data_IF_536386801544
#
_entry.id   IF_536386801544
#
_cell.length_a   1.000
_cell.length_b   1.000
_cell.length_c   1.000
_cell.angle_alpha   90.00
_cell.angle_beta   90.00
_cell.angle_gamma   90.00
#
_symmetry.space_group_name_H-M   'P 1'
#
loop_
_entity.id
_entity.type
_entity.pdbx_description
1 polymer ?
#
# COMPACT_ATOMS: atom_id res chain seq x y z
N UNK A 1 -9.82 12.14 -4.57
CA UNK A 1 -9.07 11.03 -4.22
C UNK A 1 -8.43 10.61 -5.51
N UNK A 2 -7.54 10.73 -6.50
CA UNK A 2 -7.32 9.78 -7.71
C UNK A 2 -6.59 8.41 -7.22
N UNK A 3 -8.07 7.58 -8.10
CA UNK A 3 -7.12 6.51 -8.45
C UNK A 3 -6.18 6.15 -9.24
N UNK A 4 -5.46 4.84 -8.97
CA UNK A 4 -3.87 4.31 -9.60
C UNK A 4 -4.26 4.58 -10.78
N UNK A 5 -3.63 5.52 -11.50
CA UNK A 5 -3.39 5.22 -13.14
C UNK A 5 -1.55 5.47 -13.34
N UNK A 6 -1.34 5.43 -15.00
CA UNK A 6 0.02 5.65 -15.39
C UNK A 6 0.60 6.59 -14.62
N UNK A 7 -0.08 8.04 -15.12
CA UNK A 7 0.79 9.51 -14.63
C UNK A 7 1.13 9.26 -13.22
N UNK A 8 0.14 8.43 -12.50
CA UNK A 8 0.56 9.13 -10.80
C UNK A 8 1.78 8.11 -10.19
N UNK A 9 1.58 6.63 -11.12
CA UNK A 9 2.46 5.55 -10.67
C UNK A 9 4.02 5.92 -11.38
N UNK A 10 3.82 6.54 -12.28
CA UNK A 10 5.33 6.92 -13.00
C UNK A 10 5.66 8.04 -12.12
N UNK A 11 4.93 9.34 -11.16
CA UNK A 11 5.53 9.99 -10.75
C UNK A 11 6.09 9.88 -9.28
N UNK A 12 5.31 8.34 -8.61
CA UNK A 12 6.15 7.32 -7.62
C UNK A 12 7.62 7.12 -7.61
N UNK A 13 7.25 6.52 -9.29
CA UNK A 13 8.72 5.65 -9.63
C UNK A 13 9.32 6.82 -9.82
N UNK A 14 9.60 7.89 -10.25
CA UNK A 14 10.50 8.98 -10.76
C UNK A 14 10.67 10.05 -9.16
N UNK A 15 10.04 9.65 -7.60
CA UNK A 15 10.16 10.05 -6.63
C UNK A 15 9.40 11.76 -6.77
N UNK A 16 9.09 12.18 -7.56
CA UNK A 16 7.59 12.79 -7.75
C UNK A 16 6.76 12.76 -6.17
N UNK A 17 6.24 11.37 -6.18
CA UNK A 17 5.16 11.73 -5.20
C UNK A 17 5.82 10.53 -4.29
N UNK A 18 5.77 10.57 -2.67
CA UNK A 18 6.68 9.66 -1.49
C UNK A 18 5.27 8.60 -1.97
N UNK A 19 4.12 8.76 -2.06
CA UNK A 19 3.33 6.94 -2.23
C UNK A 19 2.14 8.06 -3.00
N UNK A 20 1.44 6.62 -3.39
CA UNK A 20 0.16 6.78 -3.34
C UNK A 20 -1.06 6.22 -2.35
N UNK A 21 -2.03 6.76 -2.06
CA UNK A 21 -3.05 6.08 -1.20
C UNK A 21 -4.46 5.74 -1.53
N UNK A 22 -5.41 5.36 -1.50
CA UNK A 22 -6.45 5.43 -1.47
C UNK A 22 -7.50 6.35 -0.57
N UNK A 23 -6.91 7.19 0.17
CA UNK A 23 -7.57 7.62 0.96
C UNK A 23 -6.90 9.28 1.44
N UNK A 24 -7.40 10.25 1.77
CA UNK A 24 -7.07 11.55 1.41
C UNK A 24 -6.14 11.54 3.29
N UNK A 25 -6.36 10.43 4.61
CA UNK A 25 -6.31 10.12 5.84
C UNK A 25 -4.91 10.05 5.56
N UNK A 26 -3.92 10.22 6.05
CA UNK A 26 -2.77 9.11 6.36
C UNK A 26 -3.02 7.91 7.72
N UNK A 27 -2.82 6.73 7.38
CA UNK A 27 -2.60 5.91 8.02
C UNK A 27 -1.52 5.86 9.31
N UNK A 28 -2.53 5.52 10.59
CA UNK A 28 -1.57 5.22 11.97
C UNK A 28 -0.78 4.12 11.90
N UNK A 29 -1.79 3.12 10.91
CA UNK A 29 -0.69 1.65 11.18
C UNK A 29 -0.84 1.49 10.18
N UNK A 30 -0.05 0.62 9.34
CA UNK A 30 -0.10 -0.42 8.36
C UNK A 30 -0.24 -2.36 8.75
N UNK A 31 -0.71 -2.95 7.43
CA UNK A 31 -0.21 -3.75 7.37
C UNK A 31 0.27 -4.22 5.70
N UNK A 32 2.01 -4.62 5.90
CA UNK A 32 2.55 -4.91 4.69
C UNK A 32 2.44 -6.17 4.12
N UNK A 33 2.54 -6.05 2.55
CA UNK A 33 2.14 -7.50 2.11
C UNK A 33 2.52 -7.17 0.45
N UNK A 34 2.98 -8.61 -0.12
CA UNK A 34 2.34 -8.30 -1.44
C UNK A 34 1.31 -8.62 -1.99
N UNK A 35 0.17 -9.42 -1.23
CA UNK A 35 -1.11 -9.55 -1.46
C UNK A 35 -1.56 -10.05 -3.21
N UNK A 36 -0.50 -11.34 -3.08
CA UNK A 36 -0.84 -11.54 -4.65
C UNK A 36 -0.96 -13.24 -4.16
N UNK A 37 -1.87 -13.79 -3.87
CA UNK A 37 -3.07 -13.17 -3.80
C UNK A 37 -3.52 -12.52 -2.60
N UNK A 38 -4.08 -11.73 -2.30
CA UNK A 38 -5.35 -10.92 -1.10
C UNK A 38 -6.63 -11.93 -0.96
N UNK A 39 -6.26 -12.40 0.55
CA UNK A 39 -6.68 -13.38 0.96
C UNK A 39 -8.04 -13.08 2.64
N UNK A 40 -8.74 -14.16 2.74
CA UNK A 40 -9.17 -13.76 4.03
C UNK A 40 -8.93 -13.65 4.97
N UNK A 41 -7.36 -14.09 4.90
CA UNK A 41 -6.29 -14.13 6.43
C UNK A 41 -5.83 -12.83 6.34
N UNK A 42 -6.05 -12.17 5.63
CA UNK A 42 -5.02 -10.51 5.41
C UNK A 42 -6.06 -9.40 6.05
N UNK A 43 -7.07 -9.75 5.79
CA UNK A 43 -8.73 -9.47 5.99
C UNK A 43 -8.93 -9.27 7.28
N UNK A 44 -8.35 -10.55 8.22
CA UNK A 44 -8.98 -10.96 9.74
C UNK A 44 -7.45 -9.73 10.13
N UNK A 45 -6.33 -10.52 9.49
CA UNK A 45 -5.36 -9.52 10.70
C UNK A 45 -5.93 -7.99 10.33
N UNK A 46 -5.90 -7.14 9.17
CA UNK A 46 -6.49 -5.93 9.56
C UNK A 46 -7.39 -5.16 10.78
N UNK A 47 -8.58 -6.56 10.58
CA UNK A 47 -9.89 -6.02 11.17
C UNK A 47 -9.39 -6.37 12.51
N UNK A 48 -8.54 -7.11 13.06
CA UNK A 48 -8.31 -7.76 14.77
C UNK A 48 -7.04 -6.07 14.55
N UNK A 49 -6.56 -5.71 14.12
CA UNK A 49 -5.38 -5.02 14.79
C UNK A 49 -6.61 -3.26 14.10
N UNK A 50 -7.69 -3.24 13.81
CA UNK A 50 -8.55 -1.97 13.32
C UNK A 50 -8.92 -2.06 15.39
N UNK A 51 -9.75 -3.15 15.65
CA UNK A 51 -10.06 -3.16 16.79
C UNK A 51 -9.30 -2.53 17.80
N UNK A 52 -8.08 -3.59 17.59
CA UNK A 52 -6.93 -3.12 18.92
C UNK A 52 -6.47 -1.73 18.98
N UNK A 53 -5.91 -1.00 17.94
CA UNK A 53 -5.41 0.23 17.98
C UNK A 53 -6.24 1.11 17.32
N UNK A 54 -7.65 0.55 17.82
CA UNK A 54 -8.81 1.68 17.60
C UNK A 54 -8.72 2.38 16.52
N UNK A 55 -8.19 2.50 15.52
CA UNK A 55 -7.41 3.22 13.97
C UNK A 55 -8.21 2.36 13.12
N UNK A 56 -8.16 2.96 11.69
CA UNK A 56 -7.82 2.22 10.54
C UNK A 56 -6.39 1.88 10.00
N UNK A 57 -6.55 0.39 9.84
CA UNK A 57 -5.45 0.11 9.02
C UNK A 57 -5.37 0.02 7.75
N UNK A 58 -4.23 0.61 7.05
CA UNK A 58 -4.03 0.43 5.51
C UNK A 58 -3.18 -0.56 5.54
N UNK A 59 -3.86 -1.57 3.84
CA UNK A 59 -3.03 -2.22 3.16
C UNK A 59 -1.54 -1.52 2.58
N UNK A 60 -0.49 -2.09 2.80
CA UNK A 60 0.49 -1.27 2.00
C UNK A 60 1.47 -2.43 1.27
N UNK A 61 1.57 -1.80 -0.29
CA UNK A 61 1.82 -2.60 -1.40
C UNK A 61 3.18 -2.09 -1.61
N UNK A 62 4.38 -2.73 -1.58
CA UNK A 62 5.71 -1.68 -1.87
C UNK A 62 5.98 -2.22 -3.10
N UNK A 63 6.21 -1.19 -4.43
CA UNK A 63 6.34 -1.53 -5.61
C UNK A 63 8.17 -1.99 -5.66
N UNK A 64 8.85 -1.70 -4.90
CA UNK A 64 10.45 -1.80 -5.22
C UNK A 64 10.57 -2.72 -3.55
N UNK A 65 10.94 -3.88 -3.81
CA UNK A 65 11.40 -4.97 -2.88
C UNK A 65 12.93 -5.48 -2.56
N UNK A 66 14.01 -5.08 -1.96
CA UNK A 66 15.35 -5.70 -1.90
C UNK A 66 15.54 -7.22 -2.83
N UNK A 67 14.54 -8.03 -2.82
CA UNK A 67 14.73 -9.35 -2.91
C UNK A 67 14.27 -9.85 -4.19
N UNK A 68 13.61 -8.85 -4.52
CA UNK A 68 12.47 -9.08 -6.09
C UNK A 68 12.41 -7.55 -6.51
N UNK A 69 12.32 -8.31 -8.11
CA UNK A 69 12.27 -7.17 -9.31
C UNK A 69 11.10 -5.83 -9.28
N UNK A 70 11.45 -4.95 -9.19
CA UNK A 70 10.35 -3.59 -9.11
C UNK A 70 9.47 -4.16 -9.65
N UNK A 71 7.83 -4.22 -9.06
CA UNK A 71 7.00 -4.12 -9.75
C UNK A 71 6.52 -3.56 -10.81
N UNK A 72 5.57 -3.64 -12.08
CA UNK A 72 5.26 -2.55 -13.18
C UNK A 72 4.00 -2.25 -13.05
N UNK A 73 3.66 -1.66 -13.68
CA UNK A 73 1.95 -1.13 -13.62
C UNK A 73 0.86 -2.03 -13.32
N UNK A 74 1.12 -2.70 -14.72
CA UNK A 74 0.46 -4.18 -14.67
C UNK A 74 -0.26 -4.54 -13.40
N UNK A 75 1.12 -5.20 -13.01
CA UNK A 75 1.15 -6.02 -11.67
C UNK A 75 0.48 -5.37 -10.83
N UNK A 76 1.50 -3.68 -10.24
CA UNK A 76 0.32 -3.46 -9.09
C UNK A 76 -1.06 -2.85 -9.21
N UNK A 77 -1.31 -2.73 -10.44
CA UNK A 77 -2.76 -2.37 -10.96
C UNK A 77 -3.65 -4.00 -10.28
N UNK A 78 -3.38 -5.49 -11.39
CA UNK A 78 -3.91 -6.24 -10.54
C UNK A 78 -3.90 -6.49 -9.16
N UNK A 79 -2.93 -6.46 -8.19
CA UNK A 79 -2.86 -6.21 -6.99
C UNK A 79 -3.56 -5.24 -6.05
N UNK A 80 -3.88 -3.69 -6.73
CA UNK A 80 -4.82 -2.30 -6.14
C UNK A 80 -6.36 -3.40 -6.36
N UNK A 81 -6.79 -4.26 -7.35
CA UNK A 81 -7.95 -4.18 -8.30
C UNK A 81 -8.84 -5.28 -7.12
N UNK A 82 -7.82 -6.12 -6.23
CA UNK A 82 -8.28 -6.97 -5.45
C UNK A 82 -8.74 -6.69 -3.83
N UNK A 83 -8.42 -4.68 -4.07
CA UNK A 83 -9.09 -4.10 -2.87
C UNK A 83 -10.33 -3.69 -3.23
N UNK A 84 -11.35 -3.79 -2.41
CA UNK A 84 -12.81 -3.23 -2.23
C UNK A 84 -13.01 -1.40 -2.29
N UNK A 85 -13.99 -1.32 -1.69
CA UNK A 85 -14.07 0.22 -1.84
C UNK A 85 -14.38 0.45 0.09
N UNK A 86 -14.06 -0.75 0.66
CA UNK A 86 -13.77 -0.47 1.76
C UNK A 86 -12.73 -0.46 2.38
N UNK A 87 -11.62 -1.20 1.82
CA UNK A 87 -10.29 -1.76 1.89
C UNK A 87 -9.22 -0.22 1.42
N UNK A 88 -8.28 0.05 2.71
CA UNK A 88 -7.92 1.68 2.47
C UNK A 88 -6.54 0.56 2.45
N UNK A 89 -5.80 0.76 1.05
CA UNK A 89 -4.55 0.65 1.01
C UNK A 89 -3.36 2.11 0.14
N UNK A 90 -2.06 1.65 0.31
CA UNK A 90 -1.19 2.28 0.56
C UNK A 90 -0.27 2.33 -0.41
N UNK A 91 0.31 2.66 -1.67
CA UNK A 91 1.32 2.15 -2.53
C UNK A 91 2.76 2.79 -1.84
N UNK A 92 3.69 2.03 -2.10
CA UNK A 92 5.19 2.81 -1.63
C UNK A 92 5.93 2.08 -2.48
N UNK A 93 6.96 3.06 -2.82
CA UNK A 93 8.32 2.63 -3.57
C UNK A 93 9.24 1.96 -3.43
N UNK A 94 9.71 2.47 -1.27
CA UNK A 94 10.16 2.12 -0.76
C UNK A 94 10.39 1.02 -0.05
N UNK A 95 11.67 -0.05 -0.23
CA UNK A 95 11.59 -1.31 0.14
C UNK A 95 12.02 -1.89 1.49
N UNK A 96 12.16 -0.61 2.34
CA UNK A 96 13.20 -1.11 3.10
C UNK A 96 12.59 -0.24 4.25
N UNK A 97 12.27 -0.98 5.49
CA UNK A 97 11.12 -0.82 6.77
C UNK A 97 11.70 0.37 7.43
N UNK A 98 12.90 0.64 7.55
CA UNK A 98 13.41 2.07 7.80
C UNK A 98 12.99 3.32 7.52
N UNK A 99 13.51 3.16 5.58
CA UNK A 99 12.82 4.60 4.67
C UNK A 99 11.08 4.70 5.05
N UNK A 100 10.54 3.19 5.09
CA UNK A 100 9.30 3.62 5.59
C UNK A 100 8.58 4.26 6.33
N UNK A 101 9.64 3.97 7.88
CA UNK A 101 9.31 4.75 9.23
C UNK A 101 9.29 6.03 9.13
N UNK A 102 10.15 6.82 8.04
CA UNK A 102 10.14 7.77 7.53
C UNK A 102 9.15 8.97 7.01
N UNK A 103 8.06 7.88 6.49
CA UNK A 103 7.33 8.63 6.01
C UNK A 103 5.67 8.59 6.97
N UNK A 104 6.41 7.82 7.81
CA UNK A 104 4.78 8.21 8.81
C UNK A 104 5.16 8.47 10.20
N UNK A 105 6.01 9.27 10.58
CA UNK A 105 6.31 9.61 11.91
C UNK A 105 5.50 9.56 13.34
#
# INVERSE_FOLDING_TARGET
MEALNKQNFEDLIKGKESFLSSSDSLPKAILSGSFNPLHQGHKAMRDHARKVLDSDIFFEVCIQNADKPTLNYEEVTSVINQFSSSDNWLLTKVGKFTEKAMLFP
#
